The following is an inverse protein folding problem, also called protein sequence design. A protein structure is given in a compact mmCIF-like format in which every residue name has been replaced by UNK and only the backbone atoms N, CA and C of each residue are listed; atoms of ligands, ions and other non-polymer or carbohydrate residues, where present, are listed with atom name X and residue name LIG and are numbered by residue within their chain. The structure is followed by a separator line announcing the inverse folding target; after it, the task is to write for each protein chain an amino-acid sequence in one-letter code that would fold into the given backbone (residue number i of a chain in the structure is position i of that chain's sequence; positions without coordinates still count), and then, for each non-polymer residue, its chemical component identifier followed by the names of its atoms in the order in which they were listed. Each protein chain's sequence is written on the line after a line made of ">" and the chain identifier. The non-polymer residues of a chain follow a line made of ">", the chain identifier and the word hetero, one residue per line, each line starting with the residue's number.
data_IF_438203614984
#
_entry.id   IF_438203614984
#
_cell.length_a   1.000
_cell.length_b   1.000
_cell.length_c   1.000
_cell.angle_alpha   90.00
_cell.angle_beta   90.00
_cell.angle_gamma   90.00
#
_symmetry.space_group_name_H-M   'P 1'
#
loop_
_entity.id
_entity.type
_entity.pdbx_description
1 polymer ?
#
# COMPACT_ATOMS: atom_id res chain seq x y z
N UNK A 1 9.26 -5.08 21.71
CA UNK A 1 10.82 -5.11 21.54
C UNK A 1 10.82 -6.48 22.44
N UNK A 2 10.69 -5.98 24.15
CA UNK A 2 11.06 -7.16 24.97
C UNK A 2 11.09 -8.79 24.44
N UNK A 3 9.89 -9.40 23.47
CA UNK A 3 9.88 -10.17 22.51
C UNK A 3 11.05 -10.64 21.72
N UNK A 4 12.05 -9.34 21.76
CA UNK A 4 12.66 -9.57 20.78
C UNK A 4 12.33 -9.22 18.87
N UNK A 5 11.25 -8.71 19.03
CA UNK A 5 10.67 -7.98 17.82
C UNK A 5 11.79 -6.65 17.09
N UNK A 6 12.01 -7.12 16.46
CA UNK A 6 12.94 -5.61 15.38
C UNK A 6 12.17 -4.31 14.83
N UNK A 7 10.91 -4.32 14.72
CA UNK A 7 9.82 -3.44 14.35
C UNK A 7 8.70 -3.60 14.78
N UNK A 8 7.79 -2.71 14.77
CA UNK A 8 6.68 -3.13 14.75
C UNK A 8 5.64 -2.52 13.60
N UNK A 9 4.78 -3.29 12.80
CA UNK A 9 3.57 -2.67 12.30
C UNK A 9 1.90 -3.12 12.80
N UNK A 10 1.89 -1.06 12.94
CA UNK A 10 0.42 -0.84 13.89
C UNK A 10 -0.59 -1.14 12.31
N UNK A 11 -1.11 -2.17 12.78
CA UNK A 11 -2.80 -2.20 12.16
C UNK A 11 -3.52 -1.54 12.42
N UNK A 12 -3.91 -0.26 12.29
CA UNK A 12 -5.24 0.77 12.43
C UNK A 12 -6.24 0.09 11.47
N UNK A 13 -7.16 -0.29 12.33
CA UNK A 13 -8.41 -0.95 10.80
C UNK A 13 -9.68 -0.58 11.78
N UNK A 14 -10.19 0.60 11.30
CA UNK A 14 -11.72 1.17 12.00
C UNK A 14 -12.32 1.86 10.94
N UNK A 15 -13.13 1.94 11.18
CA UNK A 15 -14.45 2.21 10.24
C UNK A 15 -15.59 3.31 11.06
N UNK A 16 -15.55 4.37 10.81
CA UNK A 16 -15.75 5.11 11.64
C UNK A 16 -17.43 5.41 10.96
N UNK A 17 -18.38 4.82 12.27
CA UNK A 17 -19.55 4.82 11.66
C UNK A 17 -20.70 5.69 12.01
N UNK A 18 -20.21 6.27 13.11
CA UNK A 18 -20.86 7.68 13.75
C UNK A 18 -20.68 8.71 12.76
N UNK A 19 -22.03 8.83 12.84
CA UNK A 19 -22.01 10.28 11.32
C UNK A 19 -22.04 12.05 11.95
N UNK A 20 -22.04 11.86 13.00
CA UNK A 20 -21.16 12.88 13.64
C UNK A 20 -20.19 13.04 14.35
N UNK A 21 -19.08 11.71 13.94
CA UNK A 21 -17.54 11.94 13.71
C UNK A 21 -16.77 12.76 12.58
N UNK A 22 -16.38 13.74 12.75
CA UNK A 22 -15.98 14.38 11.85
C UNK A 22 -14.12 13.67 11.47
N UNK A 23 -13.70 13.86 10.25
CA UNK A 23 -13.11 12.99 9.37
C UNK A 23 -11.53 13.51 10.36
N UNK A 24 -11.49 14.57 10.57
CA UNK A 24 -9.99 15.40 11.60
C UNK A 24 -10.21 14.63 12.55
N UNK A 25 -10.86 14.34 13.06
CA UNK A 25 -11.03 13.42 14.58
C UNK A 25 -10.41 11.86 13.79
N UNK A 26 -11.16 11.02 13.05
CA UNK A 26 -10.68 10.12 12.45
C UNK A 26 -8.86 9.75 12.27
N UNK A 27 -8.72 10.91 11.54
CA UNK A 27 -7.01 11.19 10.99
C UNK A 27 -6.24 11.46 12.31
N UNK A 28 -6.82 12.54 13.52
CA UNK A 28 -6.09 12.38 15.12
C UNK A 28 -6.18 11.38 15.50
N UNK A 29 -6.75 10.47 15.61
CA UNK A 29 -7.01 9.13 16.25
C UNK A 29 -5.73 8.05 15.84
N UNK A 30 -5.41 8.18 14.35
CA UNK A 30 -4.29 7.73 13.91
C UNK A 30 -3.05 8.25 14.13
N UNK A 31 -3.11 9.39 14.41
CA UNK A 31 -1.88 9.97 14.56
C UNK A 31 -1.67 10.10 16.32
N UNK A 32 -2.52 10.10 17.46
CA UNK A 32 -2.37 9.80 18.34
C UNK A 32 -1.96 8.57 19.10
N UNK A 33 -2.26 7.29 17.74
CA UNK A 33 -2.19 5.86 18.59
C UNK A 33 -0.37 6.25 17.88
N UNK A 34 -0.10 6.17 16.75
CA UNK A 34 1.33 6.17 16.27
C UNK A 34 2.24 7.01 16.98
N UNK A 35 1.93 7.77 18.28
CA UNK A 35 2.81 8.51 19.17
C UNK A 35 2.83 7.95 20.45
N UNK A 36 1.73 7.13 20.75
CA UNK A 36 1.82 6.61 21.63
C UNK A 36 2.44 5.06 21.99
N UNK A 37 2.69 4.73 20.95
CA UNK A 37 3.47 3.48 20.67
C UNK A 37 4.87 3.80 20.07
N UNK A 38 5.24 5.25 19.70
CA UNK A 38 6.85 5.31 19.37
C UNK A 38 7.12 6.15 20.88
N UNK A 39 6.64 6.63 21.52
CA UNK A 39 7.00 6.77 23.15
C UNK A 39 7.52 5.54 23.73
N UNK A 40 6.98 4.45 23.80
CA UNK A 40 6.54 2.94 24.38
C UNK A 40 7.71 2.07 23.75
N UNK A 41 8.41 2.65 22.62
CA UNK A 41 9.31 1.54 22.08
C UNK A 41 10.56 2.62 21.70
N UNK A 42 11.68 1.75 21.57
CA UNK A 42 13.01 2.31 20.79
C UNK A 42 12.86 1.85 19.11
N UNK A 43 11.88 0.72 19.29
CA UNK A 43 12.22 -0.26 17.70
C UNK A 43 11.25 0.65 16.39
N UNK A 44 11.86 0.34 14.72
CA UNK A 44 11.22 0.97 14.22
C UNK A 44 9.88 0.81 14.39
N UNK A 45 8.58 1.82 13.71
CA UNK A 45 7.14 1.65 14.11
C UNK A 45 6.78 1.63 12.46
N UNK A 46 5.96 1.05 11.73
CA UNK A 46 5.14 1.13 10.84
C UNK A 46 3.71 1.35 10.72
N UNK A 47 3.03 1.79 10.26
CA UNK A 47 1.73 2.14 10.12
C UNK A 47 0.69 1.64 9.21
N UNK A 48 0.13 0.68 9.32
CA UNK A 48 -0.88 0.09 7.86
C UNK A 48 -2.40 0.93 7.91
N UNK A 49 -2.56 1.21 7.14
CA UNK A 49 -3.18 2.70 6.48
C UNK A 49 -4.49 1.85 5.80
N UNK A 50 -6.25 2.58 5.80
CA UNK A 50 -6.78 2.66 5.30
C UNK A 50 -6.63 3.42 3.78
N UNK A 51 -7.34 3.51 2.81
CA UNK A 51 -7.31 4.08 1.33
C UNK A 51 -8.22 5.28 2.11
N UNK A 52 -9.27 5.29 2.40
CA UNK A 52 -10.41 5.94 2.66
C UNK A 52 -10.21 7.19 3.36
N UNK A 53 -8.85 8.21 3.19
CA UNK A 53 -8.92 9.27 3.71
C UNK A 53 -9.26 10.75 2.68
N UNK A 54 -10.11 11.75 3.06
CA UNK A 54 -10.58 12.69 2.38
C UNK A 54 -8.95 12.99 1.76
N UNK A 55 -8.20 13.27 2.03
CA UNK A 55 -6.81 13.39 1.57
C UNK A 55 -5.74 12.98 1.45
N UNK A 56 -5.40 11.64 1.63
CA UNK A 56 -4.46 10.53 1.43
C UNK A 56 -2.95 11.07 1.70
N UNK A 57 -2.68 12.10 0.92
CA UNK A 57 -1.22 12.96 0.85
C UNK A 57 -1.05 13.79 2.30
N UNK A 58 -1.96 14.33 2.78
CA UNK A 58 -1.90 15.33 4.09
C UNK A 58 -1.72 14.36 4.89
N UNK A 59 -2.71 12.66 5.11
CA UNK A 59 -2.51 11.97 6.07
C UNK A 59 -1.15 11.48 6.35
N UNK A 60 -0.43 11.06 4.87
CA UNK A 60 0.86 10.56 4.95
C UNK A 60 2.21 11.53 5.76
N UNK A 61 1.60 13.04 5.15
CA UNK A 61 2.53 13.70 5.54
C UNK A 61 2.78 14.16 7.11
N UNK A 62 1.33 14.03 7.63
CA UNK A 62 1.27 13.75 9.13
C UNK A 62 1.93 12.83 9.96
N UNK A 63 1.92 12.07 9.26
CA UNK A 63 2.38 10.54 10.05
C UNK A 63 3.70 10.47 10.04
N UNK A 64 4.23 10.90 8.79
CA UNK A 64 5.31 11.62 8.75
C UNK A 64 6.12 11.87 9.90
N UNK A 65 5.63 13.59 9.41
CA UNK A 65 6.15 14.10 10.62
C UNK A 65 5.85 13.84 12.12
N UNK A 66 4.88 12.71 12.55
CA UNK A 66 4.33 12.29 14.23
C UNK A 66 5.41 11.09 13.99
N UNK A 67 6.78 10.58 12.62
CA UNK A 67 7.68 9.89 13.51
C UNK A 67 7.43 8.36 13.09
N UNK A 68 6.40 8.31 12.22
CA UNK A 68 6.02 7.16 11.69
C UNK A 68 7.48 5.99 10.41
N UNK A 69 8.02 5.15 11.29
CA UNK A 69 9.44 4.42 10.50
C UNK A 69 8.98 4.70 9.08
N UNK A 70 7.85 3.94 8.86
CA UNK A 70 7.31 3.15 7.15
C UNK A 70 5.88 3.24 7.45
N UNK A 71 4.94 3.45 6.09
CA UNK A 71 3.50 3.58 5.87
C UNK A 71 3.18 2.56 4.78
N UNK A 72 2.17 1.63 5.05
CA UNK A 72 1.68 0.31 4.52
C UNK A 72 0.24 0.49 3.94
N UNK A 73 0.36 0.62 2.52
CA UNK A 73 -0.19 0.94 1.88
C UNK A 73 -0.87 -0.34 1.14
N UNK A 74 -2.48 -0.78 1.74
CA UNK A 74 -3.04 -0.68 2.42
C UNK A 74 -3.87 -2.29 2.76
N UNK A 75 -4.79 -1.35 4.22
CA UNK A 75 -5.35 -2.45 4.46
C UNK A 75 -6.53 -2.93 3.35
N UNK A 76 -7.03 -4.13 3.63
CA UNK A 76 -7.84 -4.49 2.70
C UNK A 76 -9.22 -4.40 3.83
N UNK A 77 -10.04 -3.82 3.32
CA UNK A 77 -11.07 -3.82 4.03
C UNK A 77 -11.98 -4.83 3.27
N UNK A 78 -12.53 -5.63 4.25
CA UNK A 78 -13.81 -6.53 4.03
C UNK A 78 -14.99 -6.28 3.90
N UNK A 79 -15.73 -6.34 2.65
CA UNK A 79 -17.22 -6.14 2.48
C UNK A 79 -17.88 -7.24 2.81
N UNK A 80 -19.29 -6.74 3.70
CA UNK A 80 -20.45 -7.46 3.87
C UNK A 80 -21.12 -7.90 2.37
N UNK A 81 -21.57 -9.18 2.33
CA UNK A 81 -22.34 -9.75 1.55
C UNK A 81 -23.77 -10.29 2.33
N UNK A 82 -24.92 -10.42 1.31
CA UNK A 82 -25.94 -10.67 2.12
C UNK A 82 -26.61 -11.83 1.52
N UNK A 83 -26.50 -12.57 2.48
CA UNK A 83 -27.44 -14.10 2.28
C UNK A 83 -29.42 -13.94 1.95
N UNK A 84 -29.97 -13.87 0.75
CA UNK A 84 -31.26 -13.22 0.60
C UNK A 84 -32.28 -14.58 0.97
N UNK A 85 -31.60 -15.47 0.86
CA UNK A 85 -32.20 -16.24 0.63
C UNK A 85 -32.46 -16.32 3.00
N UNK A 86 -32.00 -16.34 3.76
CA UNK A 86 -31.62 -16.19 4.62
C UNK A 86 -31.75 -14.89 5.51
N UNK A 87 -31.70 -13.96 4.63
CA UNK A 87 -31.79 -12.71 5.29
C UNK A 87 -30.33 -12.24 6.44
N UNK A 88 -29.72 -12.79 6.01
CA UNK A 88 -28.49 -12.56 6.95
C UNK A 88 -27.18 -11.96 5.91
N UNK A 89 -26.67 -10.96 7.00
CA UNK A 89 -25.08 -10.71 6.77
C UNK A 89 -24.22 -11.87 6.70
N UNK A 90 -23.19 -12.16 5.91
CA UNK A 90 -22.29 -13.34 5.82
C UNK A 90 -21.43 -12.55 5.43
N UNK A 91 -20.71 -13.08 6.19
CA UNK A 91 -18.74 -12.43 6.22
C UNK A 91 -18.76 -13.32 4.64
N UNK A 92 -17.38 -13.14 3.83
CA UNK A 92 -16.93 -13.04 2.78
C UNK A 92 -15.85 -12.99 1.96
N UNK A 93 -14.57 -14.04 2.42
CA UNK A 93 -13.15 -13.15 1.87
C UNK A 93 -12.69 -14.23 0.79
N UNK A 94 -12.50 -12.72 -0.31
CA UNK A 94 -12.22 -13.19 -1.35
C UNK A 94 -10.92 -11.95 -1.15
N UNK A 95 -9.74 -13.42 -1.75
CA UNK A 95 -8.58 -13.06 -1.78
C UNK A 95 -8.55 -12.19 -3.24
N UNK A 96 -7.40 -11.21 -2.95
CA UNK A 96 -7.04 -10.42 -4.08
C UNK A 96 -6.63 -10.93 -5.16
N UNK A 97 -6.25 -9.75 -6.00
CA UNK A 97 -5.73 -9.87 -7.93
C UNK A 97 -4.95 -9.28 -7.59
N UNK A 98 -4.37 -8.87 -8.73
CA UNK A 98 -3.25 -7.91 -9.09
C UNK A 98 -3.88 -6.24 -9.37
N UNK A 99 -5.24 -6.64 -10.07
CA UNK A 99 -5.52 -5.40 -9.68
C UNK A 99 -5.33 -4.25 -9.31
N UNK A 100 -5.98 -5.16 -7.52
CA UNK A 100 -5.67 -4.42 -6.24
C UNK A 100 -4.67 -3.55 -6.36
N UNK A 101 -3.87 -3.61 -6.87
CA UNK A 101 -2.48 -3.31 -6.74
C UNK A 101 -2.37 -1.63 -6.96
N UNK A 102 -3.26 -1.47 -7.99
CA UNK A 102 -3.18 -0.17 -8.61
C UNK A 102 -3.55 0.81 -7.86
N UNK A 103 -4.32 0.69 -6.43
CA UNK A 103 -4.28 1.75 -5.18
C UNK A 103 -3.15 2.16 -4.38
N UNK A 104 -2.46 1.05 -4.43
CA UNK A 104 -1.22 1.34 -3.47
C UNK A 104 -0.03 2.21 -4.49
N UNK A 105 0.13 1.27 -5.45
CA UNK A 105 0.74 1.86 -6.62
C UNK A 105 0.65 3.22 -6.80
N UNK A 106 -0.40 4.16 -7.22
CA UNK A 106 -0.96 5.47 -7.53
C UNK A 106 0.03 6.15 -6.28
N UNK A 107 -0.21 5.66 -5.33
CA UNK A 107 0.18 6.90 -4.03
C UNK A 107 1.58 6.66 -3.63
N UNK A 108 2.03 5.43 -3.90
CA UNK A 108 3.61 5.50 -3.83
C UNK A 108 4.09 6.07 -4.62
N UNK A 109 3.39 6.09 -6.02
CA UNK A 109 4.30 6.73 -6.99
C UNK A 109 3.86 8.66 -6.77
N UNK A 110 3.14 8.86 -6.07
CA UNK A 110 2.71 10.33 -5.88
C UNK A 110 3.69 11.36 -4.21
N UNK A 111 4.18 10.63 -3.72
CA UNK A 111 4.54 10.12 -2.37
C UNK A 111 6.09 9.93 -2.19
N UNK A 112 6.62 9.43 -3.52
CA UNK A 112 7.99 8.84 -3.62
C UNK A 112 9.00 10.38 -3.75
N UNK A 113 9.43 10.52 -2.23
CA UNK A 113 10.26 11.77 -2.29
C UNK A 113 9.28 13.14 -1.69
N UNK A 114 8.26 12.78 -1.21
CA UNK A 114 7.68 14.18 -0.51
C UNK A 114 7.32 13.78 1.12
N UNK A 115 7.33 12.72 1.32
CA UNK A 115 8.09 11.80 2.89
C UNK A 115 9.25 10.88 2.90
N UNK A 116 9.78 11.02 4.52
CA UNK A 116 10.72 10.22 4.37
C UNK A 116 10.73 8.49 5.18
N UNK A 117 9.50 8.57 5.67
CA UNK A 117 9.11 7.33 5.73
C UNK A 117 9.11 6.36 4.67
N UNK A 118 9.56 4.83 4.92
CA UNK A 118 9.55 4.27 4.09
C UNK A 118 8.23 3.72 3.40
N UNK A 119 8.17 3.35 2.36
CA UNK A 119 6.99 2.84 1.76
C UNK A 119 6.41 1.30 1.22
N UNK A 120 5.83 0.58 2.16
CA UNK A 120 5.11 -0.92 1.35
C UNK A 120 3.82 -0.64 0.93
N UNK A 121 3.65 -1.61 -0.38
CA UNK A 121 2.61 -1.55 -0.94
C UNK A 121 2.17 -3.07 -0.38
N UNK A 122 0.64 -3.52 0.16
CA UNK A 122 -0.19 -4.63 0.47
C UNK A 122 -1.43 -4.80 -0.53
N UNK A 123 -1.76 -5.81 -1.03
CA UNK A 123 -2.77 -6.07 -1.37
C UNK A 123 -2.64 -6.31 -3.02
N UNK A 124 -2.63 -7.09 -4.06
CA UNK A 124 -2.25 -7.55 -5.09
C UNK A 124 -1.29 -7.66 -5.61
N UNK A 125 -0.33 -8.16 -5.09
CA UNK A 125 1.16 -8.33 -5.38
C UNK A 125 0.99 -10.17 -5.68
N UNK A 126 1.38 -10.01 -6.91
CA UNK A 126 0.88 -11.67 -7.04
C UNK A 126 2.33 -11.95 -8.16
N UNK A 127 2.99 -11.43 -8.60
CA UNK A 127 4.19 -11.53 -9.93
C UNK A 127 5.39 -10.88 -9.42
N UNK A 128 6.17 -11.04 -10.24
CA UNK A 128 7.27 -10.56 -10.34
C UNK A 128 7.06 -9.00 -10.70
N UNK A 129 5.91 -8.80 -12.12
CA UNK A 129 5.71 -7.58 -12.96
C UNK A 129 4.94 -6.97 -11.66
N UNK A 130 4.36 -7.39 -10.45
CA UNK A 130 3.57 -6.54 -9.62
C UNK A 130 4.94 -5.60 -8.70
N UNK A 131 5.73 -6.42 -8.44
CA UNK A 131 6.70 -6.13 -7.51
C UNK A 131 7.76 -5.05 -8.32
N UNK A 132 8.00 -5.37 -9.45
CA UNK A 132 8.82 -4.47 -10.19
C UNK A 132 8.10 -2.76 -10.46
N UNK A 133 6.64 -2.93 -10.54
CA UNK A 133 6.09 -1.96 -10.83
C UNK A 133 6.00 -1.07 -9.54
N UNK A 134 5.77 -1.76 -8.24
CA UNK A 134 5.79 -1.07 -7.05
C UNK A 134 7.04 -0.28 -6.79
N UNK A 135 8.49 -1.42 -6.89
CA UNK A 135 9.87 -0.38 -6.71
C UNK A 135 9.99 0.58 -7.95
N UNK A 136 9.93 0.31 -8.90
CA UNK A 136 9.48 1.68 -9.81
C UNK A 136 8.50 3.00 -9.58
N UNK A 137 7.76 2.31 -8.87
CA UNK A 137 7.16 3.47 -8.19
C UNK A 137 7.53 4.85 -7.17
N UNK A 138 8.17 3.70 -6.45
CA UNK A 138 9.03 4.10 -5.20
C UNK A 138 8.67 3.42 -3.72
N UNK A 139 8.09 2.25 -4.01
CA UNK A 139 7.76 1.36 -3.24
C UNK A 139 9.26 0.66 -2.45
N UNK A 140 9.59 0.62 -0.76
CA UNK A 140 10.68 -0.27 -0.32
C UNK A 140 10.37 -1.39 -0.03
N UNK A 141 8.89 -1.85 0.05
CA UNK A 141 9.10 -3.59 0.49
C UNK A 141 7.56 -3.66 -0.40
N UNK A 142 7.33 -4.53 -1.29
CA UNK A 142 5.93 -5.51 -1.66
C UNK A 142 5.84 -6.15 -0.77
N UNK A 143 4.37 -6.67 -0.07
CA UNK A 143 4.22 -7.71 0.28
C UNK A 143 2.92 -8.48 0.10
N UNK A 144 3.34 -10.06 -0.09
CA UNK A 144 2.75 -10.74 -0.78
C UNK A 144 1.61 -11.69 0.46
N UNK A 145 0.63 -11.88 0.27
CA UNK A 145 -0.55 -12.73 1.28
C UNK A 145 -1.12 -13.57 0.36
N UNK A 146 -2.34 -13.02 -0.53
CA UNK A 146 -3.04 -13.94 -0.84
C UNK A 146 -2.44 -15.12 -2.02
N UNK A 147 -1.50 -14.65 -2.55
CA UNK A 147 -1.11 -15.23 -3.61
C UNK A 147 -0.29 -16.62 -2.79
N UNK A 148 0.42 -16.54 -1.80
CA UNK A 148 0.69 -17.42 -0.77
C UNK A 148 0.39 -18.57 -0.32
N UNK A 149 -1.21 -18.49 -0.21
CA UNK A 149 -2.22 -18.90 0.48
C UNK A 149 -2.76 -19.51 -0.26
N UNK A 150 -2.64 -19.39 -2.04
CA UNK A 150 -3.03 -20.14 -2.68
C UNK A 150 -1.79 -21.01 -3.33
N UNK A 151 -0.90 -20.50 -3.51
CA UNK A 151 0.48 -21.39 -3.93
C UNK A 151 1.65 -21.66 -2.76
N UNK A 152 1.23 -21.24 -1.99
CA UNK A 152 2.46 -21.70 -0.78
C UNK A 152 3.35 -20.53 -1.16
N UNK A 153 4.93 -20.75 0.62
CA UNK A 153 5.43 -20.44 0.42
C UNK A 153 7.05 -19.71 -0.63
N UNK A 154 6.75 -21.55 -1.41
CA UNK A 154 7.81 -21.47 -2.58
C UNK A 154 7.63 -20.19 -3.76
N UNK A 155 6.56 -19.72 -3.89
CA UNK A 155 5.99 -18.83 -4.58
C UNK A 155 7.09 -17.47 -4.30
N UNK A 156 8.11 -16.98 -3.30
CA UNK A 156 8.47 -16.00 -2.83
C UNK A 156 9.82 -16.01 -3.81
N UNK A 157 10.26 -17.52 -4.26
CA UNK A 157 11.17 -17.84 -4.68
C UNK A 157 11.44 -17.50 -6.38
N UNK A 158 10.43 -18.26 -7.35
CA UNK A 158 9.58 -17.99 -8.00
C UNK A 158 9.39 -16.31 -8.60
N UNK A 159 8.71 -15.39 -7.80
CA UNK A 159 8.84 -14.36 -7.66
C UNK A 159 9.99 -13.58 -7.49
N UNK A 160 11.07 -13.60 -6.93
CA UNK A 160 12.22 -13.52 -6.57
C UNK A 160 13.25 -13.51 -7.86
N UNK A 161 13.39 -14.89 -8.96
CA UNK A 161 13.59 -15.50 -9.73
C UNK A 161 13.33 -14.40 -10.76
N UNK A 162 12.23 -14.46 -11.30
CA UNK A 162 11.52 -13.69 -12.58
C UNK A 162 12.00 -12.25 -11.97
N UNK A 163 11.91 -11.65 -10.99
CA UNK A 163 12.21 -10.53 -10.59
C UNK A 163 13.57 -10.27 -11.05
N UNK A 164 14.74 -11.08 -10.70
CA UNK A 164 15.87 -11.20 -11.52
C UNK A 164 16.46 -11.60 -12.74
N UNK A 165 15.82 -12.07 -13.41
CA UNK A 165 15.57 -12.29 -14.26
C UNK A 165 15.31 -10.89 -15.81
N UNK A 166 14.18 -10.76 -15.39
CA UNK A 166 13.75 -9.40 -15.96
C UNK A 166 14.62 -8.42 -15.42
N UNK A 167 15.65 -7.95 -14.46
CA UNK A 167 16.45 -6.67 -14.01
C UNK A 167 17.72 -7.35 -15.34
N UNK A 168 17.77 -8.41 -15.33
CA UNK A 168 18.96 -8.78 -16.64
C UNK A 168 18.91 -8.66 -18.05
N UNK A 169 17.42 -8.52 -17.96
CA UNK A 169 16.98 -8.13 -19.70
C UNK A 169 16.86 -6.75 -19.79
N UNK A 170 16.64 -6.26 -18.71
CA UNK A 170 16.64 -4.57 -18.95
C UNK A 170 17.86 -3.89 -18.14
N UNK A 171 18.98 -4.78 -18.09
CA UNK A 171 20.09 -4.11 -17.32
C UNK A 171 20.39 -3.29 -16.41
N UNK A 172 19.59 -3.63 -15.53
CA UNK A 172 19.36 -3.15 -14.30
C UNK A 172 20.24 -3.92 -13.27
N UNK A 173 21.35 -2.78 -12.52
CA UNK A 173 21.91 -3.60 -11.75
C UNK A 173 21.49 -4.03 -10.31
N UNK A 174 20.94 -3.00 -9.95
CA UNK A 174 20.47 -3.58 -8.67
C UNK A 174 18.75 -2.73 -8.31
N UNK A 175 17.74 -2.81 -7.45
CA UNK A 175 16.13 -2.33 -7.65
C UNK A 175 16.87 -0.83 -7.12
N UNK A 176 17.50 -0.46 -6.52
CA UNK A 176 17.83 0.93 -6.08
C UNK A 176 17.85 1.79 -7.58
N UNK A 177 18.51 1.22 -8.66
CA UNK A 177 18.53 2.10 -9.31
C UNK A 177 17.40 2.28 -10.81
N UNK A 178 16.45 1.63 -10.34
CA UNK A 178 15.35 1.57 -10.78
C UNK A 178 14.31 2.57 -10.19
N UNK A 179 14.23 2.23 -8.40
CA UNK A 179 13.33 2.51 -7.65
C UNK A 179 12.95 3.94 -7.79
N UNK A 180 11.43 4.14 -7.70
CA UNK A 180 10.79 5.51 -8.20
C UNK A 180 10.73 6.08 -9.78
N UNK A 181 11.55 5.18 -10.65
CA UNK A 181 11.85 5.81 -11.88
C UNK A 181 10.03 6.10 -12.70
N UNK A 182 9.05 5.32 -11.87
CA UNK A 182 8.10 6.03 -12.26
C UNK A 182 6.67 6.38 -11.27
N UNK A 183 7.63 7.10 -10.47
CA UNK A 183 7.29 8.13 -9.48
C UNK A 183 6.26 8.97 -10.59
N UNK A 184 5.46 9.79 -9.50
CA UNK A 184 5.36 11.49 -9.84
C UNK A 184 6.17 12.18 -10.81
N UNK A 185 6.71 12.38 -9.86
CA UNK A 185 8.08 13.31 -9.85
C UNK A 185 9.38 13.16 -11.37
N UNK A 186 9.45 11.78 -11.44
CA UNK A 186 10.14 11.26 -12.27
C UNK A 186 9.50 11.14 -13.69
N UNK A 187 8.43 11.02 -13.89
CA UNK A 187 7.91 10.83 -15.68
C UNK A 187 7.68 12.14 -15.96
N UNK A 188 7.51 11.89 -17.09
CA UNK A 188 7.25 13.35 -18.19
C UNK A 188 5.92 13.59 -18.15
N UNK A 189 4.78 13.05 -18.03
CA UNK A 189 3.37 13.65 -17.51
C UNK A 189 2.80 13.26 -16.17
N UNK A 190 3.39 13.67 -15.14
CA UNK A 190 3.02 14.22 -13.82
C UNK A 190 1.34 14.08 -13.83
N UNK A 191 1.23 14.09 -14.38
CA UNK A 191 -0.52 15.08 -14.63
C UNK A 191 -1.49 13.65 -14.63
N UNK A 192 -0.37 12.36 -15.00
CA UNK A 192 -1.12 10.77 -15.64
C UNK A 192 -1.68 10.27 -14.06
N UNK A 193 -0.80 10.87 -13.20
CA UNK A 193 -1.31 10.46 -11.57
C UNK A 193 -2.65 11.29 -11.44
N UNK A 194 -2.80 11.90 -11.77
CA UNK A 194 -4.02 13.40 -11.10
C UNK A 194 -5.50 12.87 -12.45
N UNK A 195 -6.34 14.17 -12.01
CA UNK A 195 -7.62 14.14 -12.65
C UNK A 195 -7.50 14.00 -14.16
N UNK A 196 -6.21 14.68 -14.76
CA UNK A 196 -6.09 14.57 -16.20
C UNK A 196 -5.88 13.50 -17.17
N UNK A 197 -5.79 12.02 -16.45
CA UNK A 197 -5.87 10.54 -17.20
C UNK A 197 -7.07 10.43 -17.04
N UNK A 198 -8.39 10.87 -16.87
CA UNK A 198 -9.62 10.27 -16.55
C UNK A 198 -9.92 10.12 -17.81
N UNK A 199 -9.96 10.70 -19.04
CA UNK A 199 -10.50 10.88 -20.47
C UNK A 199 -9.29 9.52 -21.25
N UNK A 200 -8.86 9.46 -20.79
CA UNK A 200 -7.52 9.17 -21.54
C UNK A 200 -7.79 7.55 -21.00
N UNK A 201 -8.19 6.93 -19.84
CA UNK A 201 -8.24 5.97 -19.21
C UNK A 201 -10.07 5.34 -19.87
N UNK A 202 -11.21 6.54 -19.45
CA UNK A 202 -12.44 6.29 -20.63
C UNK A 202 -12.14 5.56 -22.62
N UNK A 203 -11.00 6.43 -22.67
CA UNK A 203 -11.11 6.14 -24.26
C UNK A 203 -9.96 4.83 -24.58
N UNK A 204 -9.61 4.28 -23.78
CA UNK A 204 -8.30 2.86 -23.27
C UNK A 204 -9.37 1.24 -23.81
N UNK A 205 -10.64 1.76 -23.36
CA UNK A 205 -11.72 0.68 -23.32
C UNK A 205 -11.72 0.23 -24.86
N UNK A 206 -11.36 -1.40 -24.79
CA UNK A 206 -11.69 -1.89 -25.86
C UNK A 206 -12.58 -2.44 -25.65
N UNK A 207 -13.93 -3.08 -26.69
CA UNK A 207 -14.69 -4.07 -27.01
C UNK A 207 -14.22 -5.30 -27.14
#
# INVERSE_FOLDING_TARGET
>A
EQAGADGIELNVYYIPTDINLPGYEVENMYIDILKAVKESVNIPVAIKLSPYFSSFANMAKRLDEAGADAIVMFNRFYQPDFDLDNLEIVPHLLLSSSYEMRVPLRWIAILYRKIHASMAATSGIHSAEDVIKIMMAGGDAAMMCSDLLRHGPIRITEVLSDLMAWMQEKEYESISQMKGSMSQKSVAEPAAFERANYMKVLNSYKI
#
